data_IF_933887282059
#
_entry.id   IF_933887282059
#
_cell.length_a   1.000
_cell.length_b   1.000
_cell.length_c   1.000
_cell.angle_alpha   90.00
_cell.angle_beta   90.00
_cell.angle_gamma   90.00
#
_symmetry.space_group_name_H-M   'P 1'
#
loop_
_entity.id
_entity.type
_entity.pdbx_description
1 polymer ?
#
# COMPACT_ATOMS: atom_id res chain seq x y z
N UNK A 1 17.02 -4.41 0.23
CA UNK A 1 17.02 -6.04 -0.11
C UNK A 1 16.44 -6.38 1.00
N UNK A 2 16.30 -8.26 0.90
CA UNK A 2 15.44 -9.03 1.53
C UNK A 2 13.75 -8.68 1.11
N UNK A 3 13.61 -7.99 0.05
CA UNK A 3 12.24 -7.78 -0.25
C UNK A 3 11.87 -8.97 -1.81
N UNK A 4 12.95 -9.39 -2.25
CA UNK A 4 12.55 -9.63 -3.76
C UNK A 4 11.19 -10.71 -4.16
N UNK A 5 11.06 -11.29 -3.63
CA UNK A 5 9.67 -12.07 -3.34
C UNK A 5 8.81 -11.24 -3.21
N UNK A 6 7.96 -10.46 -2.26
CA UNK A 6 7.00 -9.54 -2.23
C UNK A 6 7.29 -8.77 -3.39
N UNK A 7 8.30 -8.19 -3.47
CA UNK A 7 8.27 -6.76 -4.51
C UNK A 7 7.87 -7.85 -6.13
N UNK A 8 8.34 -8.97 -6.10
CA UNK A 8 7.82 -9.72 -7.51
C UNK A 8 6.45 -9.95 -7.76
N UNK A 9 5.94 -10.59 -6.37
CA UNK A 9 4.29 -10.64 -6.33
C UNK A 9 3.60 -9.63 -6.30
N UNK A 10 4.17 -8.00 -5.40
CA UNK A 10 3.30 -6.77 -5.65
C UNK A 10 3.29 -6.56 -7.02
N UNK A 11 4.97 -6.44 -8.59
CA UNK A 11 4.43 -6.35 -9.11
C UNK A 11 3.43 -7.08 -10.38
N UNK A 12 3.78 -8.30 -9.46
CA UNK A 12 2.15 -8.88 -10.52
C UNK A 12 1.04 -8.86 -10.37
N UNK A 13 0.51 -8.63 -9.38
CA UNK A 13 -0.67 -7.93 -8.61
C UNK A 13 -1.16 -6.93 -8.85
N UNK A 14 -0.24 -5.83 -9.50
CA UNK A 14 -0.36 -4.27 -10.10
C UNK A 14 -1.26 -5.37 -12.07
N UNK A 15 0.22 -6.06 -12.28
CA UNK A 15 0.00 -6.24 -13.96
C UNK A 15 -1.57 -6.93 -13.90
N UNK A 16 -1.83 -7.90 -12.71
CA UNK A 16 -2.95 -8.83 -13.39
C UNK A 16 -4.43 -7.00 -12.77
N UNK A 17 -4.08 -6.45 -11.89
CA UNK A 17 -5.31 -5.83 -11.98
C UNK A 17 -5.30 -4.67 -13.17
N UNK A 18 -4.52 -4.45 -13.71
CA UNK A 18 -4.46 -3.90 -15.18
C UNK A 18 -5.21 -4.89 -16.17
N UNK A 19 -4.92 -5.92 -16.18
CA UNK A 19 -5.38 -6.93 -17.50
C UNK A 19 -6.80 -7.40 -16.94
N UNK A 20 -7.24 -7.44 -15.54
CA UNK A 20 -8.05 -7.91 -15.11
C UNK A 20 -9.60 -6.78 -15.22
N UNK A 21 -9.33 -5.62 -15.33
CA UNK A 21 -9.59 -4.33 -15.48
C UNK A 21 -10.55 -4.31 -17.08
N UNK A 22 -9.14 -4.79 -17.79
CA UNK A 22 -9.39 -5.29 -19.37
C UNK A 22 -10.57 -5.45 -19.35
N UNK A 23 -10.33 -6.77 -19.56
CA UNK A 23 -11.12 -7.98 -19.51
C UNK A 23 -12.64 -8.03 -19.20
N UNK A 24 -12.46 -7.27 -18.02
CA UNK A 24 -13.98 -7.47 -17.27
C UNK A 24 -14.82 -6.46 -17.63
N UNK A 25 -13.87 -5.13 -18.13
CA UNK A 25 -15.22 -3.57 -18.52
C UNK A 25 -16.03 -3.92 -19.43
N UNK A 26 -16.69 -3.77 -19.89
CA UNK A 26 -17.59 -2.37 -18.95
C UNK A 26 -18.32 -2.89 -17.77
N UNK A 27 -18.03 -4.20 -17.37
CA UNK A 27 -19.33 -5.06 -16.35
C UNK A 27 -18.56 -4.43 -15.15
N UNK A 28 -17.35 -4.69 -15.05
CA UNK A 28 -16.81 -4.80 -13.48
C UNK A 28 -15.25 -3.93 -13.56
N UNK A 29 -15.53 -3.06 -12.56
CA UNK A 29 -14.34 -2.05 -12.29
C UNK A 29 -13.31 -3.03 -10.97
N UNK A 30 -11.62 -2.64 -11.85
CA UNK A 30 -10.69 -3.62 -11.01
C UNK A 30 -9.56 -2.57 -10.32
N UNK A 31 -9.58 -2.50 -9.18
CA UNK A 31 -8.72 -1.50 -9.12
C UNK A 31 -8.08 -2.09 -7.67
N UNK A 32 -6.64 -1.57 -7.26
CA UNK A 32 -5.81 -2.15 -6.08
C UNK A 32 -5.23 -0.77 -5.38
N UNK A 33 -5.43 -1.28 -3.98
CA UNK A 33 -4.27 -0.52 -3.15
C UNK A 33 -3.10 -0.54 -2.98
N UNK A 34 -2.06 -0.10 -2.73
CA UNK A 34 -0.61 -0.41 -2.17
C UNK A 34 -1.02 0.75 -1.24
N UNK A 35 -0.48 -0.17 0.05
CA UNK A 35 -0.72 0.11 0.94
C UNK A 35 0.40 0.69 2.11
N UNK A 36 0.84 1.34 2.71
CA UNK A 36 1.99 1.70 3.43
C UNK A 36 1.40 0.91 4.83
N UNK A 37 2.67 1.32 5.72
CA UNK A 37 2.70 1.08 7.13
C UNK A 37 1.67 1.81 8.05
N UNK A 38 0.41 0.91 8.46
CA UNK A 38 -0.64 1.19 9.00
C UNK A 38 -0.80 0.33 10.34
N UNK A 39 -1.70 0.95 11.44
CA UNK A 39 -1.39 0.74 13.16
C UNK A 39 -2.24 -0.35 12.75
N UNK A 40 -1.93 -1.91 12.56
CA UNK A 40 -2.93 -3.03 13.05
C UNK A 40 -2.33 -3.04 13.99
N UNK A 41 -2.82 -4.74 14.14
CA UNK A 41 -2.80 -5.06 15.61
C UNK A 41 -1.36 -5.87 15.51
N UNK A 42 -0.70 -6.85 14.18
CA UNK A 42 0.05 -7.37 13.56
C UNK A 42 1.34 -6.28 14.03
N UNK A 43 1.24 -4.77 13.49
CA UNK A 43 2.55 -4.23 13.98
C UNK A 43 2.68 -3.80 15.30
N UNK A 44 2.23 -3.84 16.04
CA UNK A 44 1.78 -3.66 17.44
C UNK A 44 3.19 -3.23 18.64
N UNK A 45 4.15 -4.69 17.98
CA UNK A 45 5.35 -4.79 18.13
C UNK A 45 5.95 -3.93 17.79
N UNK A 46 5.92 -3.65 16.63
CA UNK A 46 7.01 -2.74 15.94
C UNK A 46 6.45 -1.21 16.39
N UNK A 47 5.67 -0.82 16.64
CA UNK A 47 5.56 0.51 17.55
C UNK A 47 5.36 0.18 18.62
N UNK A 48 5.52 -0.47 19.44
CA UNK A 48 6.27 -0.53 20.71
C UNK A 48 7.86 -0.21 20.96
N UNK A 49 8.43 -0.64 20.04
CA UNK A 49 9.93 -0.14 19.66
C UNK A 49 10.15 0.92 19.19
N UNK A 50 10.40 2.34 20.04
CA UNK A 50 10.65 3.73 19.53
C UNK A 50 11.43 4.17 18.64
N UNK A 51 12.26 2.95 18.66
CA UNK A 51 13.46 2.99 17.34
C UNK A 51 12.98 2.69 15.74
N UNK A 52 12.37 1.97 15.37
CA UNK A 52 11.58 1.33 15.20
C UNK A 52 10.67 2.02 14.62
N UNK A 53 9.50 2.39 15.44
CA UNK A 53 8.98 3.40 14.65
C UNK A 53 8.94 4.73 14.25
N UNK A 54 10.42 5.36 14.97
CA UNK A 54 10.99 6.54 14.71
C UNK A 54 11.01 6.29 13.00
N UNK A 55 11.86 5.43 13.06
CA UNK A 55 12.21 5.00 11.15
C UNK A 55 11.10 4.50 10.39
N UNK A 56 10.06 4.34 10.92
CA UNK A 56 8.47 4.51 9.55
C UNK A 56 8.56 5.84 9.42
N UNK A 57 8.30 6.98 10.87
CA UNK A 57 7.99 8.25 10.46
C UNK A 57 9.11 8.74 10.14
N UNK A 58 10.50 8.37 10.04
CA UNK A 58 11.06 8.98 9.53
C UNK A 58 11.11 9.08 7.85
N UNK A 59 10.82 7.61 7.65
CA UNK A 59 10.81 7.19 5.92
C UNK A 59 9.42 7.75 5.44
N UNK A 60 8.25 8.35 6.11
CA UNK A 60 7.31 8.79 5.77
C UNK A 60 7.25 10.38 5.69
N UNK A 61 6.83 10.57 4.04
CA UNK A 61 6.91 12.18 4.40
C UNK A 61 6.00 12.82 4.93
N UNK A 62 4.63 12.26 5.39
CA UNK A 62 3.61 12.48 6.21
C UNK A 62 4.43 12.26 7.85
N UNK A 63 5.17 11.68 8.34
CA UNK A 63 5.76 12.09 9.44
C UNK A 63 4.73 10.82 10.26
N UNK A 64 4.33 9.77 10.05
CA UNK A 64 3.43 9.50 10.76
C UNK A 64 3.05 7.61 9.86
N UNK A 65 2.46 7.09 11.03
CA UNK A 65 1.97 5.55 10.74
C UNK A 65 0.60 5.82 10.09
N UNK A 66 0.01 5.48 9.29
CA UNK A 66 -1.19 5.55 8.95
C UNK A 66 -2.39 4.53 9.82
N UNK A 67 -4.06 5.07 9.82
CA UNK A 67 -4.91 4.48 10.30
C UNK A 67 -5.65 3.35 9.24
N UNK A 68 -5.86 2.51 10.01
CA UNK A 68 -7.08 1.20 9.13
C UNK A 68 -8.11 1.68 8.50
N UNK A 69 -8.39 2.92 8.80
CA UNK A 69 -10.04 3.54 8.70
C UNK A 69 -9.87 4.70 7.25
N UNK A 70 -8.26 4.93 6.98
CA UNK A 70 -7.22 5.63 5.76
C UNK A 70 -7.82 4.47 4.82
N UNK A 71 -7.51 3.04 4.91
CA UNK A 71 -7.14 2.69 3.86
C UNK A 71 -9.04 2.01 3.36
N UNK A 72 -9.47 1.97 4.72
CA UNK A 72 -10.72 1.72 4.69
C UNK A 72 -12.00 2.87 3.53
N UNK A 73 -11.26 3.75 3.82
CA UNK A 73 -11.91 4.78 3.24
C UNK A 73 -11.55 4.90 1.77
N UNK A 74 -9.95 5.01 1.35
CA UNK A 74 -9.94 4.35 0.06
C UNK A 74 -10.68 3.63 -1.03
N UNK A 75 -10.90 2.28 0.18
CA UNK A 75 -11.57 1.44 -0.64
C UNK A 75 -13.28 1.56 -0.60
N UNK A 76 -13.75 2.38 0.05
CA UNK A 76 -14.94 2.85 -0.26
C UNK A 76 -15.20 4.02 -1.59
N UNK A 77 -14.33 4.51 -1.35
CA UNK A 77 -14.33 5.54 -2.38
C UNK A 77 -13.89 4.56 -4.30
N UNK A 78 -13.03 4.11 -4.31
CA UNK A 78 -13.07 3.39 -5.64
C UNK A 78 -14.14 2.21 -5.67
N UNK A 79 -14.71 1.79 -4.42
CA UNK A 79 -15.86 0.88 -4.49
C UNK A 79 -17.47 1.27 -5.22
N UNK A 80 -17.79 2.37 -4.39
CA UNK A 80 -18.83 3.92 -4.67
C UNK A 80 -18.97 4.17 -6.12
N UNK A 81 -19.79 4.85 -6.17
CA UNK A 81 -20.08 5.48 -7.81
C UNK A 81 -19.44 6.72 -7.59
N UNK A 82 -18.46 7.07 -6.29
CA UNK A 82 -17.53 8.24 -6.61
C UNK A 82 -16.44 8.02 -7.64
N UNK A 83 -16.32 6.21 -7.31
CA UNK A 83 -15.11 5.90 -8.03
C UNK A 83 -15.49 5.42 -9.29
N UNK A 84 -16.73 5.97 -10.01
CA UNK A 84 -17.60 5.11 -11.03
C UNK A 84 -16.43 4.87 -12.39
N UNK A 85 -15.54 5.99 -12.54
CA UNK A 85 -15.20 6.28 -13.50
C UNK A 85 -13.58 5.55 -13.94
N UNK A 86 -13.22 5.07 -12.81
CA UNK A 86 -11.85 3.98 -12.08
C UNK A 86 -11.56 3.37 -12.23
N UNK A 87 -10.84 2.63 -13.09
CA UNK A 87 -10.75 0.93 -13.23
C UNK A 87 -9.08 0.91 -14.15
N UNK A 88 -8.41 -0.25 -13.42
CA UNK A 88 -7.19 -0.72 -13.66
C UNK A 88 -6.12 0.62 -12.87
N UNK A 89 -6.44 0.65 -12.05
CA UNK A 89 -5.50 1.72 -11.44
C UNK A 89 -4.90 1.65 -10.02
N UNK A 90 -3.94 1.76 -9.48
CA UNK A 90 -3.19 1.13 -8.04
C UNK A 90 -3.46 2.57 -7.47
N UNK A 91 -3.84 2.56 -6.11
CA UNK A 91 -4.26 3.76 -5.35
C UNK A 91 -3.23 3.40 -4.15
N UNK A 92 -1.71 4.03 -4.17
CA UNK A 92 -0.94 3.89 -2.88
C UNK A 92 -1.63 4.91 -2.08
N UNK A 93 -1.99 4.87 -0.66
CA UNK A 93 -1.95 4.60 0.37
C UNK A 93 -0.98 4.50 1.47
N UNK A 94 0.17 5.12 1.31
CA UNK A 94 1.54 5.44 2.02
C UNK A 94 1.92 6.24 2.50
N UNK A 95 1.49 7.76 2.99
CA UNK A 95 2.07 8.59 3.40
C UNK A 95 3.19 9.32 2.56
N UNK A 96 3.14 8.80 1.27
CA UNK A 96 3.99 9.72 0.39
C UNK A 96 5.27 8.74 0.34
N UNK A 97 5.10 7.34 1.10
CA UNK A 97 6.38 6.64 0.60
C UNK A 97 6.52 6.16 -0.68
N UNK A 98 8.17 6.54 -0.98
CA UNK A 98 8.40 5.62 -2.54
C UNK A 98 9.35 4.16 -2.51
N UNK A 99 9.40 3.88 -1.04
CA UNK A 99 9.87 3.03 -0.67
C UNK A 99 9.44 2.52 0.50
N UNK A 100 10.07 1.11 0.85
CA UNK A 100 9.35 0.60 1.97
C UNK A 100 9.96 1.53 3.38
N UNK A 101 8.71 1.60 3.97
CA UNK A 101 9.06 2.63 5.28
C UNK A 101 9.88 1.99 6.55
N UNK A 102 10.16 1.23 6.64
CA UNK A 102 11.20 0.04 7.77
C UNK A 102 12.39 -0.02 6.46
N UNK A 103 13.43 0.56 7.17
CA UNK A 103 14.54 0.42 6.66
C UNK A 103 15.35 -0.79 7.48
N UNK A 104 15.86 -2.42 7.42
CA UNK A 104 16.11 -3.22 8.27
C UNK A 104 17.29 -3.42 8.43
N UNK A 105 18.21 -1.97 7.63
CA UNK A 105 19.63 -2.10 7.54
C UNK A 105 20.21 -3.35 6.98
N UNK A 106 19.67 -3.73 5.97
CA UNK A 106 20.50 -4.46 5.26
C UNK A 106 21.05 -4.05 3.98
N UNK A 107 22.44 -4.46 3.77
CA UNK A 107 23.09 -3.70 2.75
C UNK A 107 22.59 -3.74 1.35
N UNK A 108 23.02 -3.25 0.53
CA UNK A 108 22.35 -3.31 -1.03
C UNK A 108 23.53 -4.25 -1.48
N UNK A 109 22.59 -5.17 -2.75
CA UNK A 109 24.19 -6.25 -3.63
C UNK A 109 24.61 -5.39 -4.39
#
# INVERSE_FOLDING_TARGET
RGFIASGTAKGALTHWTRMAAADLSPRVRVNAIAVGTIATSALEMVTEDEGMRTAIEGNTPLGRIGEPEEIASAALFLASPAGGYITGKILEVDGGAEKGQLDMGMPDL
#
